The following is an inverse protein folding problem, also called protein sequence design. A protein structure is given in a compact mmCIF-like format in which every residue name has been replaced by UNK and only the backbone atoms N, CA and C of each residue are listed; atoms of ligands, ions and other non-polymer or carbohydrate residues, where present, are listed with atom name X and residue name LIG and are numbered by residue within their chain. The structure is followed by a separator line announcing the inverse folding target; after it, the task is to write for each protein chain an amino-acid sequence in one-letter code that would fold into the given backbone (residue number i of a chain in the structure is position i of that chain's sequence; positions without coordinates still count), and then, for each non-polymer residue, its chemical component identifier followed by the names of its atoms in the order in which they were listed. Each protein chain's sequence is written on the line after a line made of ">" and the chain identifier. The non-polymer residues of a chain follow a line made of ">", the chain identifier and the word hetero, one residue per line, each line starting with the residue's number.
data_IF_287295933207
#
_entry.id   IF_287295933207
#
_cell.length_a   1.000
_cell.length_b   1.000
_cell.length_c   1.000
_cell.angle_alpha   90.00
_cell.angle_beta   90.00
_cell.angle_gamma   90.00
#
_symmetry.space_group_name_H-M   'P 1'
#
loop_
_entity.id
_entity.type
_entity.pdbx_description
1 polymer ?
#
# COMPACT_ATOMS: atom_id res chain seq x y z
N UNK A 1 -22.06 10.76 7.47
CA UNK A 1 -21.56 11.88 6.88
C UNK A 1 -19.99 11.60 6.47
N UNK A 2 -20.55 12.03 5.30
CA UNK A 2 -18.66 11.70 4.38
C UNK A 2 -17.94 12.33 4.14
N UNK A 3 -16.88 12.28 4.61
CA UNK A 3 -15.55 13.34 4.94
C UNK A 3 -15.05 12.98 3.49
N UNK A 4 -15.36 13.20 2.51
CA UNK A 4 -14.88 13.41 0.94
C UNK A 4 -14.16 15.11 1.23
N UNK A 5 -12.51 14.69 1.02
CA UNK A 5 -11.50 15.70 1.32
C UNK A 5 -11.23 16.06 -0.43
N UNK A 6 -11.35 16.88 -0.99
CA UNK A 6 -11.35 17.33 -2.29
C UNK A 6 -9.59 17.24 -2.10
N UNK A 7 -8.91 18.46 -0.58
CA UNK A 7 -7.73 18.32 -0.77
C UNK A 7 -6.75 17.10 -0.92
N UNK A 8 -7.34 16.24 -0.13
CA UNK A 8 -6.65 14.82 0.18
C UNK A 8 -6.29 14.34 -1.84
N UNK A 9 -7.62 14.44 -2.36
CA UNK A 9 -7.63 13.52 -3.36
C UNK A 9 -6.96 14.36 -4.73
N UNK A 10 -6.60 15.70 -4.73
CA UNK A 10 -5.68 16.62 -4.84
C UNK A 10 -4.17 16.44 -4.50
N UNK A 11 -4.07 15.81 -3.22
CA UNK A 11 -2.45 15.69 -2.86
C UNK A 11 -2.35 14.18 -3.50
N UNK A 12 -3.47 13.75 -3.42
CA UNK A 12 -2.93 12.21 -4.00
C UNK A 12 -2.57 12.04 -5.19
N UNK A 13 -3.30 13.03 -6.14
CA UNK A 13 -2.89 12.91 -7.51
C UNK A 13 -1.46 13.38 -7.74
N UNK A 14 -0.58 14.19 -7.16
CA UNK A 14 0.43 14.79 -6.82
C UNK A 14 1.73 13.36 -6.32
N UNK A 15 1.21 12.62 -5.62
CA UNK A 15 1.59 11.61 -4.84
C UNK A 15 1.69 10.22 -6.34
N UNK A 16 0.74 10.64 -6.88
CA UNK A 16 0.69 9.25 -7.88
C UNK A 16 2.03 9.58 -8.94
N UNK A 17 1.71 10.99 -9.32
CA UNK A 17 3.16 11.56 -10.07
C UNK A 17 4.40 11.32 -9.81
N UNK A 18 4.67 11.60 -8.31
CA UNK A 18 5.85 11.66 -7.63
C UNK A 18 6.14 10.17 -7.79
N UNK A 19 5.27 9.06 -7.20
CA UNK A 19 5.15 7.39 -7.26
C UNK A 19 5.64 7.18 -8.72
N UNK A 20 5.27 7.22 -9.67
CA UNK A 20 5.44 7.08 -10.87
C UNK A 20 7.13 7.55 -11.53
N UNK A 21 7.82 8.81 -10.64
CA UNK A 21 8.72 9.24 -10.88
C UNK A 21 10.29 8.33 -10.14
N UNK A 22 9.67 7.80 -9.07
CA UNK A 22 10.97 7.42 -7.94
C UNK A 22 10.60 5.49 -7.98
N UNK A 23 9.35 5.09 -8.60
CA UNK A 23 9.57 3.49 -8.33
C UNK A 23 10.20 2.84 -8.53
N UNK A 24 10.86 3.35 -9.14
CA UNK A 24 12.24 2.45 -10.20
C UNK A 24 13.19 2.55 -8.99
N UNK A 25 13.73 3.50 -8.44
CA UNK A 25 14.75 3.76 -7.98
C UNK A 25 14.01 3.67 -5.92
N UNK A 26 13.17 3.53 -5.86
CA UNK A 26 12.86 2.76 -4.57
C UNK A 26 12.64 1.03 -4.65
N UNK A 27 12.94 0.49 -5.82
CA UNK A 27 12.62 -0.98 -6.15
C UNK A 27 14.32 -1.03 -6.31
N UNK A 28 14.88 -0.10 -6.52
CA UNK A 28 16.77 -0.58 -6.68
C UNK A 28 17.37 -0.47 -5.17
N UNK A 29 16.75 0.32 -4.16
CA UNK A 29 17.54 0.63 -2.96
C UNK A 29 17.06 1.75 -2.22
N UNK A 30 17.53 1.71 -0.73
CA UNK A 30 16.62 2.27 0.50
C UNK A 30 15.79 1.95 0.87
N UNK A 31 14.86 2.23 1.85
CA UNK A 31 13.75 1.92 2.88
C UNK A 31 12.58 2.04 1.76
N UNK A 32 11.24 1.20 2.23
CA UNK A 32 10.06 0.93 1.75
C UNK A 32 9.55 0.57 2.75
N UNK A 33 8.40 1.44 3.12
CA UNK A 33 7.32 0.87 3.97
C UNK A 33 6.10 1.02 3.06
N UNK A 34 5.11 -0.04 3.21
CA UNK A 34 3.89 -0.15 3.26
C UNK A 34 2.83 -0.39 3.92
N UNK A 35 1.58 0.59 4.25
CA UNK A 35 1.04 0.09 5.07
C UNK A 35 -0.17 0.60 4.55
N UNK A 36 -1.46 -0.35 4.69
CA UNK A 36 -2.61 -0.28 3.80
C UNK A 36 -3.87 -0.78 4.82
N UNK A 37 -4.37 -0.32 4.82
CA UNK A 37 -5.97 -0.64 5.70
C UNK A 37 -7.16 -1.39 4.64
N UNK A 38 -7.50 -2.09 4.58
CA UNK A 38 -8.68 -2.86 3.92
C UNK A 38 -9.86 -2.70 4.74
N UNK A 39 -10.76 -2.39 4.50
CA UNK A 39 -12.40 -2.12 5.30
C UNK A 39 -13.71 -3.25 4.61
N UNK A 40 -14.17 -4.00 5.01
CA UNK A 40 -14.66 -5.03 4.19
C UNK A 40 -16.25 -4.19 4.28
N UNK A 41 -17.34 -4.64 3.56
CA UNK A 41 -18.45 -4.18 3.50
C UNK A 41 -19.26 -4.54 4.81
N UNK A 42 -19.05 -4.98 5.72
CA UNK A 42 -19.47 -5.16 7.22
C UNK A 42 -18.81 -5.12 7.84
N UNK A 43 -17.42 -3.74 7.74
CA UNK A 43 -17.05 -3.03 8.71
C UNK A 43 -15.69 -3.63 9.28
N UNK A 44 -15.65 -4.99 8.98
CA UNK A 44 -14.40 -5.45 9.50
C UNK A 44 -12.59 -5.03 8.79
N UNK A 45 -11.88 -4.46 9.75
CA UNK A 45 -10.82 -4.01 8.97
C UNK A 45 -9.57 -5.04 9.10
N UNK A 46 -8.55 -5.16 8.26
CA UNK A 46 -7.71 -6.03 8.11
C UNK A 46 -6.36 -4.50 7.74
N UNK A 47 -5.17 -5.05 8.33
CA UNK A 47 -4.77 -3.74 8.19
C UNK A 47 -3.17 -5.28 7.92
N UNK A 48 -2.41 -4.00 6.41
CA UNK A 48 -1.26 -4.93 6.70
C UNK A 48 0.39 -3.48 6.60
N UNK A 49 1.01 -4.14 7.64
CA UNK A 49 2.65 -3.33 7.87
C UNK A 49 3.36 -4.19 7.01
N UNK A 50 4.41 -3.43 5.95
CA UNK A 50 5.11 -4.42 5.19
C UNK A 50 6.19 -2.99 5.25
N UNK A 51 7.11 -3.17 6.14
CA UNK A 51 8.34 -2.29 6.42
C UNK A 51 9.66 -3.30 5.40
N UNK A 52 10.31 -2.64 5.08
CA UNK A 52 12.18 -2.92 4.56
C UNK A 52 12.03 -1.63 5.19
N UNK A 53 13.80 -2.33 5.80
CA UNK A 53 14.66 -0.84 6.40
C UNK A 53 16.29 -2.02 6.11
N UNK A 54 16.49 -1.04 5.18
CA UNK A 54 18.11 -1.58 4.62
C UNK A 54 18.85 -1.45 5.33
N UNK A 55 18.96 -0.64 6.33
CA UNK A 55 20.06 -0.83 7.65
C UNK A 55 19.72 -1.48 8.40
N UNK A 56 18.55 -2.34 9.03
CA UNK A 56 18.06 -2.47 10.06
C UNK A 56 18.36 -4.37 9.92
N UNK A 57 18.01 -4.95 8.80
CA UNK A 57 17.94 -6.04 8.40
C UNK A 57 17.87 -7.03 7.20
N UNK A 58 18.38 -7.52 6.91
CA UNK A 58 18.42 -8.35 4.52
C UNK A 58 17.21 -8.78 4.91
N UNK A 59 16.31 -8.29 3.55
CA UNK A 59 15.34 -9.02 3.35
C UNK A 59 15.02 -10.30 3.49
N UNK A 60 13.67 -10.45 3.71
CA UNK A 60 13.65 -11.76 4.48
C UNK A 60 13.78 -12.84 2.72
N UNK A 61 14.19 -13.87 2.59
CA UNK A 61 14.20 -14.70 1.83
C UNK A 61 12.83 -14.63 0.91
N UNK A 62 12.53 -14.46 -0.46
CA UNK A 62 11.27 -13.89 -1.50
C UNK A 62 10.47 -12.67 -1.21
N UNK A 63 11.02 -12.00 -0.25
CA UNK A 63 10.29 -10.54 -0.18
C UNK A 63 11.59 -9.81 -0.46
N UNK A 64 11.03 -8.89 -1.75
CA UNK A 64 11.85 -8.02 -2.98
C UNK A 64 11.10 -6.64 -2.37
N UNK A 65 12.16 -5.64 -2.91
CA UNK A 65 11.56 -3.99 -2.62
C UNK A 65 10.47 -4.13 -4.20
N UNK A 66 10.72 -4.50 -5.04
CA UNK A 66 10.19 -4.64 -6.18
C UNK A 66 8.80 -5.39 -5.84
N UNK A 67 8.92 -6.40 -4.84
CA UNK A 67 7.35 -6.84 -4.64
C UNK A 67 6.44 -5.78 -3.92
N UNK A 68 6.98 -5.09 -3.05
CA UNK A 68 6.48 -4.21 -2.48
C UNK A 68 6.13 -2.89 -3.55
N UNK A 69 6.57 -2.55 -3.95
CA UNK A 69 6.47 -1.83 -5.13
C UNK A 69 5.47 -2.04 -6.27
N UNK A 70 5.29 -3.01 -6.10
CA UNK A 70 4.48 -3.64 -7.37
C UNK A 70 2.97 -3.94 -7.09
N UNK A 71 3.10 -3.93 -5.18
CA UNK A 71 1.79 -3.84 -4.81
C UNK A 71 1.10 -2.59 -4.54
N UNK A 72 1.99 -1.83 -4.13
CA UNK A 72 1.87 -0.18 -4.40
C UNK A 72 1.48 0.43 -5.62
N UNK A 73 2.02 -0.27 -6.87
CA UNK A 73 1.51 0.62 -7.84
C UNK A 73 0.04 0.14 -8.19
N UNK A 74 -0.47 -1.25 -8.03
CA UNK A 74 -1.46 -1.81 -8.23
C UNK A 74 -2.89 -0.94 -7.66
N UNK A 75 -2.30 -0.97 -6.17
CA UNK A 75 -3.29 -0.02 -5.16
C UNK A 75 -3.19 1.31 -5.67
N UNK A 76 -2.15 2.39 -6.26
CA UNK A 76 -2.59 3.85 -6.57
C UNK A 76 -3.62 4.06 -7.81
N UNK A 77 -3.57 2.55 -8.12
CA UNK A 77 -4.48 2.52 -9.89
C UNK A 77 -5.93 2.64 -9.10
N UNK A 78 -6.19 2.24 -7.76
CA UNK A 78 -7.65 3.16 -7.34
C UNK A 78 -8.25 3.53 -7.40
N UNK A 79 -9.57 4.04 -7.54
CA UNK A 79 -10.62 5.00 -7.61
C UNK A 79 -10.72 5.50 -6.16
N UNK A 80 -11.34 6.77 -6.05
CA UNK A 80 -11.61 7.55 -4.65
C UNK A 80 -12.63 7.46 -4.62
N UNK A 81 -13.22 6.79 -3.18
CA UNK A 81 -14.49 6.09 -2.76
C UNK A 81 -14.83 7.14 -1.74
N UNK A 82 -16.03 7.60 -1.97
CA UNK A 82 -17.09 8.49 -1.15
C UNK A 82 -17.83 7.96 -0.16
N UNK A 83 -18.15 6.46 -0.75
CA UNK A 83 -19.21 5.55 0.17
C UNK A 83 -18.51 4.42 1.14
N UNK A 84 -18.32 4.80 2.31
CA UNK A 84 -17.79 3.64 3.25
C UNK A 84 -18.59 3.07 3.57
N UNK A 85 -19.61 2.89 3.05
CA UNK A 85 -20.74 1.81 3.16
C UNK A 85 -19.98 0.51 2.50
N UNK A 86 -19.55 0.75 1.36
CA UNK A 86 -19.17 -0.27 0.47
C UNK A 86 -17.05 -0.69 1.15
N UNK A 87 -16.97 -1.76 0.72
CA UNK A 87 -15.48 -2.09 0.47
C UNK A 87 -14.77 -1.05 0.37
N UNK A 88 -13.70 -0.66 1.13
CA UNK A 88 -12.50 0.27 0.52
C UNK A 88 -11.57 0.00 1.08
N UNK A 89 -10.43 0.84 0.87
CA UNK A 89 -8.87 0.65 1.76
C UNK A 89 -8.27 2.22 1.72
N UNK A 90 -7.59 2.12 2.54
CA UNK A 90 -6.39 3.52 2.56
C UNK A 90 -5.17 2.79 2.85
N UNK A 91 -3.88 2.99 1.65
CA UNK A 91 -2.61 3.04 1.63
C UNK A 91 -1.78 4.45 2.30
N UNK A 92 -0.93 3.74 3.25
CA UNK A 92 0.63 5.20 2.75
C UNK A 92 1.58 4.22 2.18
N UNK A 93 2.28 5.17 1.37
CA UNK A 93 3.69 4.47 1.73
C UNK A 93 4.71 5.46 1.73
N UNK A 94 5.73 5.03 2.23
CA UNK A 94 7.11 5.53 2.76
C UNK A 94 8.47 5.01 1.49
N UNK A 95 8.96 5.97 1.07
CA UNK A 95 10.37 5.62 0.65
C UNK A 95 11.43 6.51 0.54
N UNK A 96 12.83 6.25 0.15
CA UNK A 96 13.41 7.22 0.45
C UNK A 96 13.42 8.41 -0.04
N UNK A 97 12.60 8.67 -1.08
CA UNK A 97 12.43 10.00 -1.61
C UNK A 97 11.64 10.76 -1.97
N UNK A 98 9.77 9.83 -1.48
CA UNK A 98 9.17 10.28 -1.31
C UNK A 98 8.26 9.93 -0.45
N UNK A 99 7.09 10.39 0.13
CA UNK A 99 5.63 9.59 1.25
C UNK A 99 4.54 10.17 1.20
N UNK A 100 3.69 9.23 0.48
CA UNK A 100 1.73 9.57 0.72
C UNK A 100 1.59 8.56 1.44
N UNK A 101 -0.06 9.54 1.54
CA UNK A 101 -1.24 8.84 2.13
C UNK A 101 -2.49 8.96 0.84
N UNK A 102 -3.66 7.83 0.68
CA UNK A 102 -4.12 8.19 -0.31
C UNK A 102 -5.66 8.32 0.73
N UNK A 103 -6.32 9.03 0.27
CA UNK A 103 -8.09 8.88 0.73
C UNK A 103 -8.43 7.45 0.49
N UNK A 104 -9.85 7.61 1.21
CA UNK A 104 -9.89 5.61 0.73
C UNK A 104 -10.40 5.99 -0.76
N UNK A 105 -10.37 4.65 -1.03
CA UNK A 105 -9.99 3.88 -2.32
C UNK A 105 -11.20 2.77 -2.82
N UNK A 106 -11.17 2.81 -3.91
CA UNK A 106 -12.18 1.33 -4.31
C UNK A 106 -11.02 0.70 -5.33
N UNK A 107 -11.36 -1.10 -5.76
CA UNK A 107 -10.54 -1.44 -6.71
C UNK A 107 -12.49 -2.04 -7.24
N UNK A 108 -12.35 -3.04 -7.96
CA UNK A 108 -13.26 -3.86 -8.39
C UNK A 108 -13.21 -5.14 -7.53
N UNK A 109 -13.94 -6.17 -7.45
CA UNK A 109 -14.02 -7.51 -6.23
C UNK A 109 -12.56 -8.25 -6.95
N UNK A 110 -11.97 -8.66 -8.26
CA UNK A 110 -11.09 -9.16 -8.79
C UNK A 110 -9.69 -8.74 -8.44
N UNK A 111 -9.87 -7.63 -8.43
CA UNK A 111 -8.70 -6.27 -8.21
C UNK A 111 -8.20 -6.79 -6.62
N UNK A 112 -9.17 -6.64 -5.92
CA UNK A 112 -9.22 -6.53 -4.23
C UNK A 112 -9.11 -7.90 -3.95
N UNK A 113 -9.37 -8.80 -4.57
CA UNK A 113 -8.84 -10.11 -3.98
C UNK A 113 -7.41 -10.92 -4.70
N UNK A 114 -7.10 -10.21 -5.67
CA UNK A 114 -5.68 -10.47 -6.24
C UNK A 114 -4.54 -9.52 -4.92
N UNK A 115 -4.82 -8.31 -5.05
CA UNK A 115 -4.32 -7.67 -4.02
C UNK A 115 -4.08 -8.07 -2.40
N UNK A 116 -5.36 -8.59 -2.72
CA UNK A 116 -5.38 -9.57 -0.69
C UNK A 116 -4.23 -10.52 -1.16
N UNK A 117 -4.87 -11.33 -1.58
CA UNK A 117 -3.63 -12.55 -1.58
C UNK A 117 -1.99 -11.83 -1.62
N UNK A 118 -1.70 -10.80 -2.82
CA UNK A 118 -0.59 -10.53 -2.57
C UNK A 118 0.33 -9.64 -0.91
N UNK A 119 -0.85 -8.70 -0.66
CA UNK A 119 -0.39 -8.62 0.43
C UNK A 119 -0.49 -9.49 1.79
N UNK A 120 -1.07 -10.19 1.76
CA UNK A 120 -1.18 -11.91 2.57
C UNK A 120 -0.19 -12.55 2.59
N UNK A 121 0.84 -13.52 1.11
CA UNK A 121 2.35 -13.22 0.95
C UNK A 121 2.97 -12.33 1.13
N UNK A 122 3.35 -10.83 1.18
CA UNK A 122 4.04 -9.78 1.48
C UNK A 122 4.28 -9.85 3.19
N UNK A 123 2.97 -10.04 3.82
CA UNK A 123 2.67 -10.27 5.51
C UNK A 123 3.54 -11.51 5.80
N UNK A 124 2.97 -12.70 5.22
CA UNK A 124 3.36 -13.51 5.58
C UNK A 124 5.27 -13.77 5.62
N UNK A 125 5.68 -13.02 4.59
CA UNK A 125 7.28 -13.32 4.77
C UNK A 125 7.89 -12.45 5.66
N UNK A 126 7.32 -11.38 5.57
CA UNK A 126 7.38 -10.23 7.02
C UNK A 126 7.69 -10.97 8.36
N UNK A 127 6.27 -11.70 8.87
CA UNK A 127 6.35 -12.58 9.98
C UNK A 127 7.32 -14.07 10.15
N UNK A 128 7.27 -14.27 9.15
CA UNK A 128 8.39 -15.29 9.09
C UNK A 128 9.97 -14.98 9.93
N UNK A 129 10.18 -13.55 9.99
CA UNK A 129 11.58 -12.70 10.57
C UNK A 129 11.21 -12.89 12.03
N UNK A 130 10.30 -12.25 11.99
CA UNK A 130 9.60 -11.81 13.73
C UNK A 130 10.02 -12.94 14.83
N UNK A 131 9.67 -14.21 14.22
CA UNK A 131 10.20 -15.38 15.50
C UNK A 131 11.16 -15.81 14.55
N UNK A 132 12.30 -15.76 14.71
CA UNK A 132 13.50 -15.40 14.64
C UNK A 132 14.12 -15.18 15.28
#
# INVERSE_FOLDING_TARGET
>A
MACYNARMEKDFETAKADFETYKTAMAESGEVNLSVTLVSANGTTVNYNIYYYESAEPLPSGLTRQAIIDVADALIKGQACSDVSKPYYSLSLYGSNMGFSSPYMTLSEAEMTTLRGQLDALELLMGQQKGK
#
